data_IF_994040284882
#
_entry.id   IF_994040284882
#
_cell.length_a   1.000
_cell.length_b   1.000
_cell.length_c   1.000
_cell.angle_alpha   90.00
_cell.angle_beta   90.00
_cell.angle_gamma   90.00
#
_symmetry.space_group_name_H-M   'P 1'
#
loop_
_entity.id
_entity.type
_entity.pdbx_description
1 polymer ?
#
# COMPACT_ATOMS: atom_id res chain seq x y z
N UNK A 1 20.71 35.49 -4.76
CA UNK A 1 19.39 36.22 -5.45
C UNK A 1 18.29 35.07 -5.06
N UNK A 2 17.79 35.22 -3.96
CA UNK A 2 16.38 34.51 -3.65
C UNK A 2 15.33 34.89 -4.86
N UNK A 3 15.11 33.49 -5.58
CA UNK A 3 13.82 33.91 -6.14
C UNK A 3 13.14 32.30 -5.43
N UNK A 4 12.88 32.46 -4.40
CA UNK A 4 12.11 31.89 -4.05
C UNK A 4 10.37 31.83 -4.40
N UNK A 5 9.82 31.32 -5.66
CA UNK A 5 8.81 31.97 -6.30
C UNK A 5 8.13 31.18 -5.00
N UNK A 6 7.49 32.46 -4.43
CA UNK A 6 5.47 31.24 -3.72
C UNK A 6 5.19 30.94 -4.89
N UNK A 7 5.26 29.55 -4.81
CA UNK A 7 4.54 28.66 -6.41
C UNK A 7 3.09 28.54 -5.30
N UNK A 8 2.08 29.62 -5.80
CA UNK A 8 0.63 28.84 -5.80
C UNK A 8 0.46 27.27 -4.92
N UNK A 9 -0.25 27.28 -4.32
CA UNK A 9 -0.80 25.94 -4.31
C UNK A 9 -1.50 25.72 -6.05
N UNK A 10 -0.79 24.39 -6.44
CA UNK A 10 -1.40 23.84 -7.69
C UNK A 10 -2.54 23.61 -7.47
N UNK A 11 -3.40 23.83 -8.95
CA UNK A 11 -4.74 23.81 -9.20
C UNK A 11 -4.91 22.42 -9.10
N UNK A 12 -6.57 21.83 -9.14
CA UNK A 12 -7.25 20.59 -9.08
C UNK A 12 -6.41 19.95 -10.33
N UNK A 13 -6.56 20.41 -11.33
CA UNK A 13 -5.87 20.32 -13.03
C UNK A 13 -4.70 20.14 -12.93
N UNK A 14 -4.11 20.40 -12.48
CA UNK A 14 -2.40 20.99 -12.47
C UNK A 14 -2.02 19.87 -11.96
N UNK A 15 -2.11 19.08 -10.29
CA UNK A 15 -2.56 18.25 -9.95
C UNK A 15 -2.88 16.79 -10.70
N UNK A 16 -3.90 16.40 -11.33
CA UNK A 16 -4.36 15.82 -12.12
C UNK A 16 -3.12 15.33 -13.13
N UNK A 17 -3.13 16.40 -14.37
CA UNK A 17 -2.51 16.72 -15.17
C UNK A 17 -0.92 15.91 -15.02
N UNK A 18 -0.67 16.28 -14.04
CA UNK A 18 0.68 16.34 -13.54
C UNK A 18 1.04 14.67 -13.03
N UNK A 19 0.04 14.35 -12.21
CA UNK A 19 0.31 12.73 -12.09
C UNK A 19 0.67 12.20 -13.55
N UNK A 20 -0.95 12.30 -14.23
CA UNK A 20 -1.19 11.62 -15.95
C UNK A 20 0.39 11.66 -16.33
N UNK A 21 1.03 12.85 -16.50
CA UNK A 21 2.64 12.69 -16.67
C UNK A 21 3.40 12.57 -16.26
N UNK A 22 3.35 12.27 -15.17
CA UNK A 22 4.84 11.27 -13.67
C UNK A 22 5.41 12.99 -13.82
N UNK A 23 4.70 13.86 -13.14
CA UNK A 23 5.46 15.23 -12.74
C UNK A 23 6.03 14.77 -11.71
N UNK A 24 7.53 15.03 -11.77
CA UNK A 24 7.89 14.94 -10.06
C UNK A 24 7.23 16.33 -9.37
N UNK A 25 7.78 17.08 -9.92
CA UNK A 25 7.81 18.63 -9.12
C UNK A 25 6.40 18.66 -8.75
N UNK A 26 5.11 18.19 -9.58
CA UNK A 26 3.38 18.46 -9.64
C UNK A 26 3.67 17.92 -8.12
N UNK A 27 3.73 16.07 -8.15
CA UNK A 27 3.74 15.59 -6.90
C UNK A 27 4.52 16.15 -5.79
N UNK A 28 5.29 16.67 -5.96
CA UNK A 28 6.41 17.46 -4.41
C UNK A 28 5.69 18.73 -4.16
N UNK A 29 5.03 19.01 -5.11
CA UNK A 29 4.10 20.81 -4.92
C UNK A 29 3.11 20.29 -3.55
N UNK A 30 2.43 18.90 -4.71
CA UNK A 30 0.84 18.16 -3.93
C UNK A 30 1.27 17.95 -2.49
N UNK A 31 2.79 17.24 -2.11
CA UNK A 31 2.96 16.79 -1.20
C UNK A 31 3.58 17.87 -0.03
N UNK A 32 3.92 18.67 -0.46
CA UNK A 32 4.07 19.81 0.57
C UNK A 32 3.23 20.73 0.77
N UNK A 33 1.82 20.90 0.02
CA UNK A 33 0.80 21.49 0.19
C UNK A 33 -0.16 21.02 0.74
N UNK A 34 -0.55 19.95 0.98
CA UNK A 34 -1.55 19.40 1.95
C UNK A 34 -1.02 18.45 2.99
N UNK A 35 0.48 17.90 2.71
CA UNK A 35 0.71 17.04 4.20
C UNK A 35 0.32 17.68 5.58
N UNK A 36 0.65 19.09 5.97
CA UNK A 36 -0.17 19.73 7.31
C UNK A 36 -1.41 19.66 7.72
N UNK A 37 -2.17 19.84 6.85
CA UNK A 37 -3.87 19.52 7.12
C UNK A 37 -3.17 18.06 7.67
N UNK A 38 -2.98 16.97 7.30
CA UNK A 38 -2.89 15.65 7.66
C UNK A 38 -2.10 15.23 8.98
N UNK A 39 -1.18 16.09 9.39
CA UNK A 39 -0.08 16.33 10.20
C UNK A 39 -0.87 16.32 11.22
N UNK A 40 -1.91 17.58 11.03
CA UNK A 40 -2.82 18.02 11.88
C UNK A 40 -3.71 17.10 12.19
N UNK A 41 -4.44 16.17 11.30
CA UNK A 41 -5.12 15.29 11.32
C UNK A 41 -4.99 13.82 12.51
N UNK A 42 -3.99 13.61 11.86
CA UNK A 42 -3.12 12.49 12.59
C UNK A 42 -2.62 12.88 14.57
N UNK A 43 -1.48 13.42 14.59
CA UNK A 43 -1.13 14.03 15.73
C UNK A 43 -2.05 14.26 16.49
N UNK A 44 -3.66 15.02 16.40
CA UNK A 44 -5.17 15.29 17.23
C UNK A 44 -5.73 14.06 17.27
N UNK A 45 -5.38 12.98 16.73
CA UNK A 45 -6.52 11.60 16.99
C UNK A 45 -5.40 10.50 17.25
N UNK A 46 -4.49 10.60 17.94
CA UNK A 46 -3.52 9.30 18.79
C UNK A 46 -2.68 8.55 17.68
N UNK A 47 -1.91 9.79 16.63
CA UNK A 47 -0.96 9.05 15.89
C UNK A 47 -0.03 9.99 15.91
N UNK A 48 1.84 9.97 15.91
CA UNK A 48 2.40 11.01 15.32
C UNK A 48 2.95 11.43 14.28
N UNK A 49 3.84 11.84 13.91
CA UNK A 49 4.58 12.15 12.62
C UNK A 49 4.73 11.41 11.38
N UNK A 50 5.40 10.29 12.06
CA UNK A 50 5.66 9.38 11.68
C UNK A 50 4.33 8.18 10.66
N UNK A 51 3.41 8.00 11.37
CA UNK A 51 2.21 7.67 11.05
C UNK A 51 1.63 8.58 10.09
N UNK A 52 1.70 10.28 10.40
CA UNK A 52 1.18 10.68 9.30
C UNK A 52 1.78 10.89 7.88
N UNK A 53 3.16 10.53 8.13
CA UNK A 53 4.00 10.46 6.50
C UNK A 53 3.37 9.23 5.94
N UNK A 54 3.26 8.31 6.70
CA UNK A 54 3.00 6.74 6.23
C UNK A 54 1.49 6.80 5.27
N UNK A 55 0.57 7.62 6.49
CA UNK A 55 -1.08 7.42 5.91
C UNK A 55 -1.00 8.52 4.66
N UNK A 56 -0.53 9.51 4.88
CA UNK A 56 -0.13 10.30 3.68
C UNK A 56 -0.14 9.57 2.42
N UNK A 57 1.19 9.10 2.60
CA UNK A 57 2.11 8.31 1.23
C UNK A 57 1.03 7.35 0.61
N UNK A 58 0.51 6.49 1.54
CA UNK A 58 -0.72 5.69 1.11
C UNK A 58 -1.66 6.45 0.35
N UNK A 59 -2.34 7.71 0.90
CA UNK A 59 -3.21 7.98 0.11
C UNK A 59 -2.83 8.92 -1.19
N UNK A 60 -1.88 9.28 -1.41
CA UNK A 60 -1.19 9.96 -2.46
C UNK A 60 -0.98 9.07 -3.52
N UNK A 61 -1.04 7.29 -2.98
CA UNK A 61 -1.06 6.35 -3.86
C UNK A 61 -2.06 6.00 -4.96
N UNK A 62 -2.95 5.72 -3.34
CA UNK A 62 -4.43 5.51 -3.91
C UNK A 62 -4.68 6.72 -5.12
N UNK A 63 -4.80 7.80 -4.62
CA UNK A 63 -4.86 8.64 -5.56
C UNK A 63 -3.95 9.02 -6.96
N UNK A 64 -2.75 8.47 -6.99
CA UNK A 64 -2.06 8.30 -8.31
C UNK A 64 -2.42 7.47 -9.12
N UNK A 65 -2.87 5.97 -8.51
CA UNK A 65 -3.34 4.88 -8.91
C UNK A 65 -5.13 5.20 -9.88
N UNK A 66 -5.64 5.92 -8.95
CA UNK A 66 -7.18 6.18 -9.68
C UNK A 66 -6.88 7.30 -10.89
N UNK A 67 -6.09 7.48 -10.73
CA UNK A 67 -5.63 8.63 -11.54
C UNK A 67 -5.31 8.03 -13.03
N UNK A 68 -4.31 7.36 -12.77
CA UNK A 68 -3.47 6.36 -13.92
C UNK A 68 -4.76 5.37 -14.40
N UNK A 69 -5.83 4.46 -13.59
CA UNK A 69 -6.31 3.83 -14.02
C UNK A 69 -7.64 4.44 -14.96
N UNK A 70 -7.75 5.47 -15.14
CA UNK A 70 -8.74 6.67 -15.33
C UNK A 70 -10.06 6.34 -15.16
N UNK A 71 -10.19 6.42 -13.97
CA UNK A 71 -11.32 6.21 -12.88
C UNK A 71 -11.62 6.67 -12.11
N UNK A 72 -10.86 8.43 -12.27
CA UNK A 72 -10.69 9.45 -11.22
C UNK A 72 -11.77 10.42 -11.70
N UNK A 73 -12.85 10.65 -10.81
CA UNK A 73 -13.99 11.64 -11.21
C UNK A 73 -13.78 12.59 -10.11
N UNK A 74 -13.46 13.73 -10.18
CA UNK A 74 -13.34 14.76 -9.19
C UNK A 74 -14.64 15.50 -9.10
N UNK A 75 -15.43 15.05 -8.07
CA UNK A 75 -16.57 15.51 -7.46
C UNK A 75 -16.62 16.37 -6.34
N UNK A 76 -15.78 16.70 -6.11
CA UNK A 76 -15.50 17.56 -5.01
C UNK A 76 -14.05 18.14 -5.41
N UNK A 77 -13.12 19.23 -4.18
CA UNK A 77 -11.68 19.59 -4.17
C UNK A 77 -11.21 18.72 -4.01
N UNK A 78 -10.17 18.56 -4.56
CA UNK A 78 -9.06 17.51 -4.33
C UNK A 78 -8.54 17.74 -2.69
N UNK A 79 -8.22 18.69 -2.27
CA UNK A 79 -8.24 18.42 -0.94
C UNK A 79 -9.21 17.86 0.05
N UNK A 80 -9.79 18.03 -0.17
CA UNK A 80 -11.71 17.38 -0.01
C UNK A 80 -11.26 15.61 0.20
N UNK A 81 -10.95 15.88 -0.75
CA UNK A 81 -10.68 14.16 -1.55
C UNK A 81 -9.79 13.56 -1.09
N UNK A 82 -8.50 14.11 -0.79
CA UNK A 82 -6.55 13.76 0.32
C UNK A 82 -7.60 13.87 1.53
N UNK A 83 -8.26 14.56 2.18
CA UNK A 83 -8.27 14.63 3.51
C UNK A 83 -8.66 13.41 3.87
N UNK A 84 -10.32 12.98 3.10
CA UNK A 84 -11.54 11.95 3.43
C UNK A 84 -10.46 10.93 3.35
N UNK A 85 -9.59 10.25 2.16
CA UNK A 85 -9.11 9.23 2.12
C UNK A 85 -7.83 8.96 3.64
N UNK A 86 -7.42 10.36 3.95
CA UNK A 86 -6.21 10.10 4.80
C UNK A 86 -7.25 9.20 6.29
N UNK A 87 -8.34 10.33 6.56
CA UNK A 87 -9.38 10.28 7.41
C UNK A 87 -9.97 8.89 7.59
N UNK A 88 -10.19 8.03 6.33
CA UNK A 88 -10.40 6.94 6.64
C UNK A 88 -9.21 5.79 7.06
N UNK A 89 -8.50 6.12 5.95
CA UNK A 89 -6.88 5.06 6.18
C UNK A 89 -6.93 4.87 7.82
N UNK A 90 -6.32 6.49 8.75
CA UNK A 90 -6.04 6.69 9.95
C UNK A 90 -7.29 5.36 10.78
N UNK A 91 -8.56 6.24 10.67
CA UNK A 91 -10.24 5.19 11.58
C UNK A 91 -9.66 3.74 11.39
N UNK A 92 -9.12 3.48 10.16
CA UNK A 92 -8.88 2.04 9.97
C UNK A 92 -7.44 1.43 11.19
N UNK A 93 -6.22 2.27 10.86
CA UNK A 93 -5.24 2.42 11.57
C UNK A 93 -4.94 2.00 12.72
N UNK A 94 -6.67 3.02 13.55
CA UNK A 94 -6.76 3.61 14.80
C UNK A 94 -7.50 2.00 15.30
N UNK A 95 -8.64 1.69 14.67
CA UNK A 95 -9.44 0.31 14.92
C UNK A 95 -8.07 -1.41 15.14
N UNK A 96 -7.65 -0.89 14.38
CA UNK A 96 -6.72 -2.47 14.21
C UNK A 96 -5.43 -1.98 15.27
N UNK A 97 -5.44 -1.09 15.70
CA UNK A 97 -4.79 -0.32 16.87
C UNK A 97 -4.84 -0.76 18.67
N UNK A 98 -6.11 -1.36 18.58
CA UNK A 98 -7.57 -0.78 19.70
C UNK A 98 -7.21 0.51 20.50
N UNK A 99 -6.80 1.57 19.47
CA UNK A 99 -6.90 2.97 19.62
C UNK A 99 -8.33 4.17 19.59
N UNK A 100 -8.92 3.00 18.91
CA UNK A 100 -10.26 3.93 18.11
C UNK A 100 -11.23 4.16 19.59
N UNK A 101 -11.15 5.38 19.59
CA UNK A 101 -12.28 5.79 21.03
C UNK A 101 -14.10 6.07 20.50
N UNK A 102 -14.06 5.99 18.91
CA UNK A 102 -15.30 6.22 18.93
C UNK A 102 -15.62 7.84 18.16
N UNK A 103 -14.76 8.54 18.66
CA UNK A 103 -14.95 10.01 18.48
C UNK A 103 -13.50 10.41 17.45
N UNK A 104 -13.28 11.34 16.81
CA UNK A 104 -12.10 12.02 16.30
C UNK A 104 -12.01 13.32 15.54
N UNK A 105 -11.35 14.06 16.16
CA UNK A 105 -11.40 15.91 16.01
C UNK A 105 -11.01 15.50 14.21
N UNK A 106 -12.55 16.29 13.77
CA UNK A 106 -11.57 16.80 12.32
C UNK A 106 -11.61 18.15 12.40
N UNK A 107 -10.58 18.83 11.38
CA UNK A 107 -9.96 20.09 11.05
C UNK A 107 -10.56 20.41 9.79
N UNK A 108 -10.85 19.54 8.44
CA UNK A 108 -11.46 19.84 7.74
C UNK A 108 -12.22 19.39 6.82
N UNK A 109 -13.05 19.68 6.06
CA UNK A 109 -14.47 19.30 5.56
C UNK A 109 -13.99 18.16 5.05
N UNK A 110 -14.93 17.10 4.85
CA UNK A 110 -14.70 15.18 4.73
C UNK A 110 -15.69 14.65 3.97
N UNK A 111 -15.94 13.98 2.89
CA UNK A 111 -17.17 13.58 2.43
C UNK A 111 -16.72 12.01 2.65
N UNK A 112 -17.95 11.13 2.84
CA UNK A 112 -17.96 9.84 2.59
C UNK A 112 -17.31 9.61 1.83
N UNK A 113 -16.19 8.89 1.75
CA UNK A 113 -15.17 7.54 0.54
C UNK A 113 -15.78 6.18 0.50
N UNK A 114 -16.68 6.44 -0.87
CA UNK A 114 -17.17 4.93 -1.29
C UNK A 114 -16.12 3.76 -0.95
N UNK A 115 -16.56 2.29 -1.35
CA UNK A 115 -15.52 1.19 -0.51
C UNK A 115 -14.36 0.87 -1.04
N UNK A 116 -14.19 1.97 -2.03
CA UNK A 116 -13.18 1.54 -3.05
C UNK A 116 -11.42 1.79 -2.70
N UNK A 117 -11.47 2.07 -1.50
CA UNK A 117 -10.05 2.41 -0.95
C UNK A 117 -9.70 1.30 -0.46
N UNK A 118 -10.74 -0.09 0.20
CA UNK A 118 -10.62 -1.60 0.47
C UNK A 118 -9.97 -2.16 -0.29
N UNK A 119 -9.08 -2.25 -1.46
CA UNK A 119 -8.54 -2.52 -2.30
C UNK A 119 -7.37 -2.76 -1.96
N UNK A 120 -6.73 -1.63 -1.72
CA UNK A 120 -5.50 -1.53 -1.34
C UNK A 120 -4.94 -2.23 0.23
N UNK A 121 -5.36 -1.71 1.13
CA UNK A 121 -5.67 -2.53 2.02
C UNK A 121 -6.05 -4.12 2.20
N UNK A 122 -6.58 -4.47 1.39
CA UNK A 122 -6.87 -6.44 1.28
C UNK A 122 -5.52 -6.65 0.22
N UNK A 123 -4.57 -6.13 -0.81
CA UNK A 123 -3.75 -6.94 -0.63
C UNK A 123 -2.57 -6.66 0.64
N UNK A 124 -2.30 -5.85 1.25
CA UNK A 124 -1.23 -5.88 2.32
C UNK A 124 -1.74 -7.02 3.13
N UNK A 125 -3.11 -6.82 3.57
CA UNK A 125 -3.61 -8.00 4.18
C UNK A 125 -3.44 -9.72 3.75
N UNK A 126 -3.63 -9.52 2.39
CA UNK A 126 -3.07 -10.62 1.53
C UNK A 126 -1.21 -10.80 1.60
N UNK A 127 -0.97 -9.42 1.45
CA UNK A 127 0.98 -10.01 1.84
C UNK A 127 1.62 -10.63 3.07
N UNK A 128 0.53 -9.66 4.13
CA UNK A 128 1.09 -10.26 5.10
C UNK A 128 0.18 -11.62 5.58
N UNK A 129 -0.23 -12.10 5.20
CA UNK A 129 -0.99 -14.04 5.50
C UNK A 129 -0.25 -14.92 4.51
N UNK A 130 0.65 -14.03 3.57
CA UNK A 130 1.23 -14.69 2.76
C UNK A 130 2.58 -15.00 3.22
N UNK A 131 3.51 -13.63 3.65
CA UNK A 131 4.51 -13.80 4.79
C UNK A 131 4.58 -14.98 5.62
N UNK A 132 3.24 -14.76 6.54
CA UNK A 132 3.33 -15.89 7.59
C UNK A 132 3.10 -16.86 6.90
N UNK A 133 2.37 -17.54 6.33
CA UNK A 133 2.37 -18.66 5.23
C UNK A 133 3.12 -19.48 4.92
N UNK A 134 4.59 -17.87 4.72
CA UNK A 134 5.99 -18.75 4.18
C UNK A 134 6.76 -18.73 5.11
N UNK A 135 6.23 -18.43 6.58
CA UNK A 135 7.00 -18.40 7.60
C UNK A 135 6.81 -19.93 8.28
N UNK A 136 5.66 -20.53 8.48
CA UNK A 136 4.77 -21.44 8.60
C UNK A 136 4.95 -22.58 7.50
N UNK A 137 5.51 -22.75 6.40
CA UNK A 137 5.52 -23.87 5.47
C UNK A 137 6.72 -24.63 5.90
N UNK A 138 7.80 -23.84 6.71
CA UNK A 138 9.58 -23.87 6.81
C UNK A 138 10.18 -24.47 6.00
N UNK A 139 11.57 -24.66 6.09
CA UNK A 139 12.90 -25.07 4.76
C UNK A 139 12.50 -26.93 5.01
N UNK A 140 12.39 -27.44 3.55
CA UNK A 140 13.48 -26.64 2.40
C UNK A 140 12.21 -26.09 1.67
N UNK A 141 10.68 -26.24 2.25
CA UNK A 141 10.20 -25.66 1.22
C UNK A 141 9.53 -24.23 0.73
N UNK A 142 10.09 -23.47 1.56
CA UNK A 142 9.93 -21.84 2.03
C UNK A 142 11.11 -21.50 0.96
N UNK A 143 12.67 -22.13 0.97
CA UNK A 143 13.28 -21.48 0.19
C UNK A 143 13.18 -22.09 -1.57
N UNK A 144 12.32 -23.05 -1.62
CA UNK A 144 11.84 -23.63 -2.57
C UNK A 144 11.14 -22.58 -3.89
N UNK A 145 10.11 -22.69 -2.76
CA UNK A 145 8.74 -21.14 -3.60
C UNK A 145 9.75 -19.76 -3.87
N UNK A 146 10.48 -19.72 -2.95
CA UNK A 146 11.07 -18.20 -3.10
C UNK A 146 12.17 -18.10 -4.20
N UNK A 147 12.59 -19.14 -4.54
CA UNK A 147 13.92 -19.42 -5.83
C UNK A 147 13.56 -19.53 -7.05
N UNK A 148 12.09 -20.70 -7.19
CA UNK A 148 11.19 -20.35 -7.96
C UNK A 148 10.29 -19.44 -8.10
N UNK A 149 9.92 -18.70 -7.66
CA UNK A 149 8.89 -17.54 -8.03
C UNK A 149 8.92 -15.98 -7.64
N UNK A 150 10.12 -16.06 -7.11
CA UNK A 150 10.82 -14.89 -6.83
C UNK A 150 12.26 -14.82 -7.34
N UNK A 151 13.02 -15.59 -7.27
CA UNK A 151 14.25 -15.54 -7.82
C UNK A 151 14.19 -16.07 -9.56
N UNK A 152 13.16 -16.44 -9.76
CA UNK A 152 12.80 -17.28 -11.15
C UNK A 152 13.97 -17.89 -11.88
N UNK A 153 14.55 -19.07 -10.72
CA UNK A 153 15.41 -20.02 -10.63
C UNK A 153 14.73 -20.95 -11.67
N UNK A 154 15.56 -21.86 -12.47
CA UNK A 154 15.01 -23.00 -13.27
C UNK A 154 15.11 -24.43 -12.26
N UNK A 155 14.19 -25.52 -12.46
CA UNK A 155 13.82 -26.42 -12.06
C UNK A 155 15.31 -27.19 -11.69
N UNK A 156 16.48 -27.10 -12.70
CA UNK A 156 17.97 -27.62 -12.80
C UNK A 156 18.60 -27.55 -11.81
N UNK A 157 18.49 -25.83 -11.48
CA UNK A 157 19.33 -24.92 -10.26
C UNK A 157 18.89 -25.69 -8.84
N UNK A 158 17.25 -25.27 -8.87
CA UNK A 158 17.06 -25.69 -7.82
C UNK A 158 17.40 -27.07 -8.17
N UNK A 159 17.16 -28.15 -8.51
CA UNK A 159 17.99 -29.51 -8.33
C UNK A 159 19.12 -29.56 -7.89
N UNK A 160 20.39 -28.83 -8.14
CA UNK A 160 21.48 -28.58 -8.04
C UNK A 160 21.45 -28.58 -6.61
N UNK A 161 20.81 -27.52 -6.00
CA UNK A 161 21.07 -26.73 -4.90
C UNK A 161 20.72 -27.54 -3.94
N UNK A 162 19.34 -28.05 -3.97
CA UNK A 162 19.10 -28.90 -2.64
C UNK A 162 19.36 -30.22 -2.96
N UNK A 163 20.30 -30.86 -3.97
CA UNK A 163 20.80 -32.11 -4.10
C UNK A 163 19.53 -33.01 -4.48
N UNK A 164 18.55 -33.00 -4.79
CA UNK A 164 17.66 -34.05 -5.50
C UNK A 164 18.29 -34.37 -6.92
N UNK A 165 17.57 -36.13 -7.71
CA UNK A 165 18.83 -37.00 -8.18
C UNK A 165 18.45 -36.24 -9.76
N UNK A 166 17.15 -35.34 -10.16
CA UNK A 166 16.60 -35.00 -11.13
C UNK A 166 15.50 -33.69 -11.03
N UNK A 167 15.38 -32.99 -12.00
CA UNK A 167 14.61 -31.90 -12.35
C UNK A 167 13.27 -31.98 -11.84
N UNK A 168 12.84 -33.58 -12.20
CA UNK A 168 11.25 -33.92 -12.21
C UNK A 168 11.15 -33.85 -10.83
N UNK A 169 11.97 -34.80 -9.89
CA UNK A 169 11.80 -34.45 -8.54
C UNK A 169 11.84 -33.25 -7.94
N UNK A 170 12.43 -31.89 -8.27
CA UNK A 170 12.53 -30.42 -7.74
C UNK A 170 11.52 -29.95 -7.95
N UNK A 171 10.17 -30.90 -9.26
CA UNK A 171 8.98 -30.11 -9.61
C UNK A 171 8.59 -30.86 -9.02
N UNK A 172 8.45 -32.13 -8.29
CA UNK A 172 7.72 -33.02 -7.92
C UNK A 172 7.64 -32.06 -6.34
N UNK A 173 8.42 -31.97 -5.69
CA UNK A 173 8.94 -31.71 -4.27
C UNK A 173 8.18 -29.88 -4.52
N UNK A 174 8.41 -28.99 -5.35
CA UNK A 174 7.77 -27.73 -5.53
C UNK A 174 6.65 -28.23 -5.07
N UNK A 175 5.82 -29.13 -6.11
CA UNK A 175 4.48 -29.49 -6.02
C UNK A 175 3.92 -29.54 -4.42
N UNK A 176 4.24 -29.98 -4.19
CA UNK A 176 4.11 -30.65 -2.80
C UNK A 176 3.85 -29.44 -1.70
N UNK A 177 5.25 -28.85 -1.70
CA UNK A 177 5.40 -27.46 -0.92
C UNK A 177 4.19 -26.41 -1.07
N UNK A 178 3.73 -26.54 -2.69
CA UNK A 178 2.73 -25.49 -3.06
C UNK A 178 1.66 -25.41 -2.51
N UNK A 179 0.75 -27.26 -2.38
CA UNK A 179 -0.26 -27.42 -2.14
C UNK A 179 -0.36 -27.07 -0.65
N UNK A 180 0.78 -27.51 0.11
CA UNK A 180 1.06 -26.82 1.66
C UNK A 180 0.74 -25.72 1.77
N UNK A 181 1.74 -24.79 0.92
CA UNK A 181 1.58 -23.42 1.21
C UNK A 181 -0.23 -22.65 0.87
N UNK A 182 -0.76 -23.52 -0.04
CA UNK A 182 -1.77 -22.75 -0.47
C UNK A 182 -2.95 -23.02 0.94
N UNK A 183 -2.58 -24.43 1.78
CA UNK A 183 -3.67 -24.83 2.75
C UNK A 183 -3.17 -23.99 3.98
N UNK A 184 -2.07 -23.72 3.81
CA UNK A 184 -1.43 -22.68 4.94
C UNK A 184 -2.47 -21.28 4.96
N UNK A 185 -1.89 -20.82 3.65
CA UNK A 185 -2.42 -19.15 3.26
C UNK A 185 -4.34 -18.96 3.50
N UNK A 186 -4.89 -20.05 2.85
CA UNK A 186 -6.41 -20.43 3.74
C UNK A 186 -7.26 -20.87 4.86
N UNK A 187 -6.13 -21.40 5.54
CA UNK A 187 -6.29 -21.90 6.51
C UNK A 187 -6.51 -20.60 7.91
N UNK A 188 -5.66 -20.09 7.69
CA UNK A 188 -5.50 -18.72 8.71
C UNK A 188 -6.68 -18.02 8.33
N UNK A 189 -7.48 -17.88 9.31
CA UNK A 189 -8.47 -16.98 9.83
C UNK A 189 -8.32 -15.79 10.35
#
# INVERSE_FOLDING_TARGET
>A
MNKDLKASAPTDSEIVLGILNNSEVVLKRLYTTYFPMILQLIINNNGDEDDAKDIYQEAIIVLYNKIKGGDFELNSKLKTYIYSVCRRLWLKRLSQMNRYGGDIRDFEEHLPVEEEIDNHSERDIQFGKMESALQLLGEPCKTIMEDFYIKNRSMQEICERFGYTNADNAKTQKYKCLQRLKKLFFQQK
#
